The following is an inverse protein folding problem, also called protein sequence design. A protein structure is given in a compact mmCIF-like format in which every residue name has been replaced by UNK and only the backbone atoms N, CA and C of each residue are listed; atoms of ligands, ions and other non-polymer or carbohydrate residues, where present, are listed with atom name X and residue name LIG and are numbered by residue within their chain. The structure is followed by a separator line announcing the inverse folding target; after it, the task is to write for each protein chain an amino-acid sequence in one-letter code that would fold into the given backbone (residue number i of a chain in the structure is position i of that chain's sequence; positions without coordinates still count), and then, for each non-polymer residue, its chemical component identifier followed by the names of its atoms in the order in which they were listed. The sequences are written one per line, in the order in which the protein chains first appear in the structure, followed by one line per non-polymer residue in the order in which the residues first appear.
data_IF_457592054076
#
_entry.id   IF_457592054076
#
_cell.length_a   1.000
_cell.length_b   1.000
_cell.length_c   1.000
_cell.angle_alpha   90.00
_cell.angle_beta   90.00
_cell.angle_gamma   90.00
#
_symmetry.space_group_name_H-M   'P 1'
#
loop_
_entity.id
_entity.type
_entity.pdbx_description
1 polymer ?
#
# COMPACT_ATOMS: atom_id res chain seq x y z
N UNK A 1 16.73 14.65 -24.05
CA UNK A 1 15.88 13.70 -23.00
C UNK A 1 16.79 12.58 -22.55
N UNK A 2 17.48 12.78 -21.55
CA UNK A 2 18.87 11.19 -21.03
C UNK A 2 17.97 10.24 -20.81
N UNK A 3 18.25 9.36 -21.29
CA UNK A 3 17.28 8.03 -20.54
C UNK A 3 18.64 7.79 -19.74
N UNK A 4 18.31 7.64 -18.41
CA UNK A 4 19.20 7.04 -17.05
C UNK A 4 19.22 5.29 -17.88
N UNK A 5 20.63 4.69 -17.79
CA UNK A 5 20.68 3.41 -18.11
C UNK A 5 20.98 2.73 -16.77
N UNK A 6 20.50 1.94 -16.24
CA UNK A 6 20.69 0.93 -15.56
C UNK A 6 21.39 -0.52 -15.73
N UNK A 7 21.72 -0.86 -16.84
CA UNK A 7 21.78 -1.76 -17.23
C UNK A 7 22.75 -2.28 -16.07
N UNK A 8 24.21 -1.66 -15.73
CA UNK A 8 24.75 -2.08 -14.35
C UNK A 8 24.18 -2.19 -13.03
N UNK A 9 23.11 -1.59 -12.69
CA UNK A 9 22.33 -2.48 -11.43
C UNK A 9 21.69 -3.22 -11.81
N UNK A 10 21.01 -3.67 -12.71
CA UNK A 10 20.18 -4.89 -13.95
C UNK A 10 21.31 -5.80 -13.51
N UNK A 11 22.66 -5.84 -13.93
CA UNK A 11 23.42 -7.33 -13.95
C UNK A 11 24.21 -7.57 -12.98
N UNK A 12 23.98 -6.41 -11.63
CA UNK A 12 24.38 -6.35 -10.54
C UNK A 12 23.37 -7.55 -9.46
N UNK A 13 22.15 -7.37 -9.96
CA UNK A 13 21.10 -7.86 -8.95
C UNK A 13 21.47 -9.36 -9.04
N UNK A 14 21.42 -9.85 -7.73
CA UNK A 14 21.97 -11.72 -7.67
C UNK A 14 19.88 -12.39 -8.58
N UNK A 15 20.72 -13.20 -9.25
CA UNK A 15 19.88 -14.39 -9.86
C UNK A 15 19.02 -15.05 -9.11
N UNK A 16 17.48 -15.07 -9.02
CA UNK A 16 17.37 -16.26 -8.04
C UNK A 16 15.91 -17.22 -8.89
N UNK A 17 16.14 -18.47 -8.75
CA UNK A 17 15.50 -19.61 -9.30
C UNK A 17 14.42 -19.75 -8.71
N UNK A 18 13.04 -20.05 -8.78
CA UNK A 18 11.97 -20.90 -8.32
C UNK A 18 11.92 -22.43 -7.78
N UNK A 19 13.48 -22.86 -8.12
CA UNK A 19 13.64 -23.85 -7.98
C UNK A 19 14.83 -23.99 -7.02
N UNK A 20 15.65 -23.17 -6.59
CA UNK A 20 16.52 -23.18 -5.90
C UNK A 20 16.31 -22.67 -3.92
N UNK A 21 16.72 -22.99 -3.34
CA UNK A 21 16.73 -22.65 -2.18
C UNK A 21 16.54 -21.00 -1.85
N UNK A 22 15.38 -20.94 -1.50
CA UNK A 22 15.43 -19.53 -0.89
C UNK A 22 15.80 -18.79 0.68
N UNK A 23 16.74 -19.69 0.69
CA UNK A 23 17.47 -19.31 1.82
C UNK A 23 17.90 -18.00 2.04
N UNK A 24 17.97 -16.91 2.56
CA UNK A 24 18.66 -16.04 2.34
C UNK A 24 18.45 -14.60 1.54
N UNK A 25 17.24 -15.03 0.86
CA UNK A 25 16.14 -14.30 0.05
C UNK A 25 15.85 -13.21 1.21
N UNK A 26 16.47 -12.11 1.04
CA UNK A 26 15.42 -10.98 1.62
C UNK A 26 15.17 -9.84 0.70
N UNK A 27 13.96 -10.20 0.54
CA UNK A 27 13.17 -8.56 -0.34
C UNK A 27 13.27 -7.55 0.04
N UNK A 28 13.37 -6.69 1.23
CA UNK A 28 14.06 -5.42 1.81
C UNK A 28 15.62 -4.80 1.38
N UNK A 29 16.35 -6.11 1.40
CA UNK A 29 18.10 -5.80 1.09
C UNK A 29 17.57 -5.23 -0.45
N UNK A 30 17.24 -6.45 -0.95
CA UNK A 30 17.23 -5.78 -2.55
C UNK A 30 16.77 -4.84 -3.15
N UNK A 31 15.32 -4.60 -2.10
CA UNK A 31 14.54 -3.09 -2.61
C UNK A 31 15.88 -1.94 -2.14
N UNK A 32 16.73 -1.78 -1.08
CA UNK A 32 17.57 -1.14 -1.19
C UNK A 32 18.55 -0.76 -2.11
N UNK A 33 18.91 -1.94 -2.39
CA UNK A 33 20.09 -2.01 -3.17
C UNK A 33 19.73 -1.34 -4.36
N UNK A 34 17.91 -1.62 -4.88
CA UNK A 34 17.90 -0.50 -6.22
C UNK A 34 18.07 0.09 -6.07
N UNK A 35 17.03 0.89 -4.67
CA UNK A 35 17.21 2.39 -4.09
C UNK A 35 18.41 2.99 -4.12
N UNK A 36 19.98 2.46 -3.51
CA UNK A 36 20.92 3.25 -4.13
C UNK A 36 21.86 3.14 -5.33
N UNK A 37 20.84 2.49 -6.22
CA UNK A 37 21.26 1.92 -7.49
C UNK A 37 20.94 3.12 -8.42
N UNK A 38 19.57 4.01 -8.06
CA UNK A 38 18.58 5.09 -9.19
C UNK A 38 18.70 6.14 -8.82
N UNK A 39 18.14 6.97 -9.54
CA UNK A 39 18.23 8.36 -9.54
C UNK A 39 17.41 8.80 -8.57
N UNK A 40 16.75 10.35 -8.04
CA UNK A 40 15.94 10.68 -7.03
C UNK A 40 14.53 10.49 -7.78
N UNK A 41 13.73 10.51 -9.14
CA UNK A 41 12.64 10.70 -9.90
C UNK A 41 12.54 8.98 -9.84
N UNK A 42 13.18 8.30 -9.97
CA UNK A 42 12.96 6.98 -9.90
C UNK A 42 12.87 6.11 -8.75
N UNK A 43 13.88 6.81 -7.90
CA UNK A 43 13.99 6.76 -6.40
C UNK A 43 12.58 6.57 -5.79
N UNK A 44 12.07 8.08 -6.11
CA UNK A 44 10.55 8.53 -5.45
C UNK A 44 9.71 7.48 -6.17
N UNK A 45 9.54 6.89 -7.29
CA UNK A 45 8.64 6.42 -8.19
C UNK A 45 8.85 4.70 -7.24
N UNK A 46 9.78 4.17 -6.92
CA UNK A 46 9.98 3.16 -6.02
C UNK A 46 9.96 2.87 -4.68
N UNK A 47 9.76 4.01 -3.87
CA UNK A 47 9.28 4.27 -2.98
C UNK A 47 8.38 4.88 -2.54
N UNK A 48 6.88 5.36 -3.66
CA UNK A 48 5.78 5.43 -3.70
C UNK A 48 5.21 3.88 -3.85
N UNK A 49 5.77 3.20 -5.21
CA UNK A 49 5.45 1.35 -5.06
C UNK A 49 5.76 1.05 -3.58
N UNK A 50 6.12 1.22 -3.16
CA UNK A 50 6.27 0.48 -1.78
C UNK A 50 5.40 0.75 -0.51
N UNK A 51 5.23 2.41 -0.66
CA UNK A 51 3.87 3.08 -0.04
C UNK A 51 2.50 2.47 0.39
N UNK A 52 2.54 1.37 -0.38
CA UNK A 52 1.28 0.78 -0.43
C UNK A 52 1.26 -0.58 0.87
N UNK A 53 2.57 -0.55 0.93
CA UNK A 53 2.70 -1.49 2.68
C UNK A 53 2.77 -0.51 3.62
N UNK A 54 3.30 0.80 3.30
CA UNK A 54 3.18 1.85 4.44
C UNK A 54 1.36 1.90 4.99
N UNK A 55 0.86 1.68 4.04
CA UNK A 55 -0.85 1.85 4.01
C UNK A 55 -1.44 0.83 4.69
N UNK A 56 -1.19 -0.37 4.59
CA UNK A 56 -1.20 -1.40 5.40
C UNK A 56 -0.59 -1.57 7.18
N UNK A 57 0.28 -1.06 6.96
CA UNK A 57 0.89 -0.66 8.14
C UNK A 57 0.27 0.37 9.29
N UNK A 58 -0.22 1.22 8.15
CA UNK A 58 -1.26 2.32 8.79
C UNK A 58 -2.42 2.09 9.51
N UNK A 59 -3.07 1.34 8.48
CA UNK A 59 -4.19 0.24 8.84
C UNK A 59 -4.05 -0.49 9.90
N UNK A 60 -3.06 -1.40 9.92
CA UNK A 60 -2.99 -1.96 11.12
C UNK A 60 -2.54 -1.15 12.66
N UNK A 61 -1.43 -0.09 12.74
CA UNK A 61 -1.36 0.24 13.99
C UNK A 61 -3.01 0.97 14.43
N UNK A 62 -3.55 1.50 13.27
CA UNK A 62 -5.06 2.00 13.81
C UNK A 62 -5.91 0.94 14.46
N UNK A 63 -5.85 -0.45 13.60
CA UNK A 63 -6.69 -1.23 14.53
C UNK A 63 -5.97 -1.85 15.93
N UNK A 64 -4.86 -1.39 16.23
CA UNK A 64 -4.42 -1.85 17.42
C UNK A 64 -3.55 -2.72 17.21
N UNK A 65 -3.35 -3.26 15.91
CA UNK A 65 -2.79 -4.74 15.33
C UNK A 65 -1.16 -4.50 15.66
N UNK A 66 -0.39 -5.70 15.93
CA UNK A 66 0.86 -5.88 16.25
C UNK A 66 1.78 -5.87 14.46
N UNK A 67 0.71 -6.69 14.01
CA UNK A 67 1.58 -7.04 12.67
C UNK A 67 1.89 -5.41 11.58
N UNK A 68 3.20 -6.07 11.22
CA UNK A 68 4.19 -4.31 10.48
C UNK A 68 4.65 -5.06 9.38
N UNK A 69 4.56 -5.02 7.97
CA UNK A 69 5.19 -5.27 6.75
C UNK A 69 6.28 -4.50 6.71
N UNK A 70 7.55 -5.09 6.90
CA UNK A 70 8.53 -4.64 6.64
C UNK A 70 9.10 -4.57 5.26
N UNK A 71 8.52 -4.53 4.39
CA UNK A 71 8.39 -4.20 2.66
C UNK A 71 8.19 -2.57 2.82
N UNK A 72 7.77 -1.80 3.94
CA UNK A 72 7.22 -0.19 3.59
C UNK A 72 8.43 0.10 3.87
N UNK A 73 8.32 1.61 3.70
CA UNK A 73 9.59 2.16 3.87
C UNK A 73 9.99 2.98 5.25
N UNK A 74 8.75 2.48 5.76
CA UNK A 74 8.92 3.20 7.53
C UNK A 74 8.91 2.31 8.36
N UNK A 75 9.88 2.40 9.75
CA UNK A 75 9.73 1.38 10.64
C UNK A 75 8.70 1.72 11.34
N UNK A 76 8.21 0.37 12.29
CA UNK A 76 7.16 0.71 13.08
C UNK A 76 7.13 2.36 13.72
N UNK A 77 7.94 2.32 14.56
CA UNK A 77 8.39 3.42 15.29
C UNK A 77 8.30 4.74 14.26
N UNK A 78 9.13 4.61 13.07
CA UNK A 78 8.81 6.04 12.46
C UNK A 78 7.19 6.35 11.68
N UNK A 79 6.38 4.85 11.65
CA UNK A 79 5.49 5.18 10.98
C UNK A 79 4.36 6.04 12.43
N UNK A 80 4.63 5.04 13.43
CA UNK A 80 4.01 5.93 14.69
C UNK A 80 3.97 7.73 15.02
N UNK A 81 5.09 7.97 14.63
CA UNK A 81 4.70 9.19 14.34
C UNK A 81 4.95 9.62 13.32
N UNK A 82 4.70 9.24 11.95
CA UNK A 82 4.36 10.00 10.91
C UNK A 82 2.66 10.03 10.89
N UNK A 83 2.21 8.68 11.76
CA UNK A 83 0.55 8.99 12.03
C UNK A 83 0.40 9.89 12.69
N UNK A 84 1.07 10.65 13.58
CA UNK A 84 0.86 11.81 14.53
C UNK A 84 1.16 12.85 14.23
N UNK A 85 1.95 13.38 12.81
CA UNK A 85 2.49 14.32 12.41
C UNK A 85 2.80 13.85 10.79
N UNK A 86 2.11 13.73 10.35
CA UNK A 86 2.84 13.60 8.94
C UNK A 86 3.66 14.83 8.02
N UNK A 87 4.88 14.36 7.70
CA UNK A 87 5.52 15.11 6.87
C UNK A 87 6.36 14.14 6.11
N UNK A 88 6.79 12.95 6.03
CA UNK A 88 7.73 11.96 4.79
C UNK A 88 6.24 11.63 4.05
N UNK A 89 5.25 10.85 4.56
CA UNK A 89 4.47 10.62 3.97
C UNK A 89 3.44 11.53 2.67
N UNK A 90 2.94 10.60 1.49
CA UNK A 90 2.69 11.82 0.60
C UNK A 90 1.59 12.64 0.72
N UNK A 91 1.29 13.93 0.24
CA UNK A 91 0.67 14.56 0.55
C UNK A 91 -0.71 13.78 0.50
N UNK A 92 -1.79 13.36 -0.29
CA UNK A 92 -3.09 12.76 0.21
C UNK A 92 -3.04 12.12 1.08
N UNK A 93 -2.14 10.96 1.65
CA UNK A 93 -2.10 10.52 2.55
C UNK A 93 -1.81 10.77 3.76
N UNK A 94 -1.25 12.04 3.99
CA UNK A 94 -1.11 12.94 5.05
C UNK A 94 -2.70 13.47 5.46
N UNK A 95 -3.12 14.08 4.36
CA UNK A 95 -4.39 14.92 4.06
C UNK A 95 -5.93 13.80 5.44
N UNK A 96 -5.68 12.70 4.94
CA UNK A 96 -6.80 11.57 5.28
C UNK A 96 -6.25 11.34 6.73
N UNK A 97 -4.86 11.07 7.09
CA UNK A 97 -4.43 11.08 8.61
C UNK A 97 -4.82 12.56 9.12
N UNK A 98 -4.44 13.14 8.68
CA UNK A 98 -5.26 14.54 9.74
C UNK A 98 -6.36 14.45 9.42
N UNK A 99 -7.61 14.47 8.91
CA UNK A 99 -8.67 14.64 8.64
C UNK A 99 -9.27 13.40 9.88
N UNK A 100 -8.72 12.53 9.75
CA UNK A 100 -9.31 11.45 10.79
C UNK A 100 -8.77 11.13 11.94
N UNK A 101 -7.46 12.18 12.10
CA UNK A 101 -7.39 12.43 13.37
C UNK A 101 -7.86 13.21 14.31
N UNK A 102 -8.83 14.17 14.08
CA UNK A 102 -9.97 15.08 14.43
C UNK A 102 -11.09 14.61 15.10
N UNK A 103 -11.02 14.11 16.41
CA UNK A 103 -13.05 12.83 16.15
C UNK A 103 -13.96 13.93 16.26
N UNK A 104 -14.11 15.27 16.32
CA UNK A 104 -14.74 16.35 17.12
C UNK A 104 -15.62 17.30 15.75
N UNK A 105 -15.53 16.04 14.48
CA UNK A 105 -16.34 16.37 13.62
C UNK A 105 -17.60 15.73 13.68
N UNK A 106 -18.77 17.13 13.62
CA UNK A 106 -20.11 16.47 13.89
C UNK A 106 -20.81 15.61 13.32
N UNK A 107 -19.99 14.75 12.20
CA UNK A 107 -20.66 13.82 11.33
C UNK A 107 -20.01 12.37 11.65
N UNK A 108 -19.85 12.03 13.27
CA UNK A 108 -19.08 11.05 13.94
C UNK A 108 -20.62 9.83 14.08
N UNK A 109 -21.05 9.53 13.33
CA UNK A 109 -22.09 8.48 12.83
C UNK A 109 -21.51 6.92 13.55
N UNK A 110 -21.96 6.49 13.89
CA UNK A 110 -20.57 5.07 14.32
C UNK A 110 -20.53 4.37 13.84
N UNK A 111 -20.74 4.38 12.48
CA UNK A 111 -20.76 3.59 11.22
C UNK A 111 -19.59 3.54 10.71
N UNK A 112 -19.29 2.29 10.79
CA UNK A 112 -17.58 1.59 10.14
C UNK A 112 -16.88 2.62 9.80
N UNK A 113 -16.28 3.34 10.82
CA UNK A 113 -15.07 4.11 10.69
C UNK A 113 -13.76 3.78 10.74
N UNK A 114 -13.78 2.22 10.75
CA UNK A 114 -12.68 2.01 10.53
C UNK A 114 -12.60 1.26 8.65
N UNK A 115 -13.53 0.81 7.90
CA UNK A 115 -13.59 0.37 6.50
C UNK A 115 -13.95 1.98 5.92
N UNK A 116 -14.64 2.93 6.13
CA UNK A 116 -14.38 4.15 6.11
C UNK A 116 -12.55 4.61 5.69
N UNK A 117 -11.99 4.71 6.65
CA UNK A 117 -10.80 5.03 6.96
C UNK A 117 -9.88 4.28 6.23
N UNK A 118 -9.48 3.18 5.86
CA UNK A 118 -8.58 2.11 5.33
C UNK A 118 -9.25 2.81 3.44
N UNK A 119 -10.72 2.53 3.17
CA UNK A 119 -10.62 3.67 2.34
C UNK A 119 -10.79 4.09 1.84
N UNK A 120 -10.57 5.55 2.45
CA UNK A 120 -10.08 6.90 2.30
C UNK A 120 -8.76 6.87 2.19
N UNK A 121 -7.58 6.11 2.81
CA UNK A 121 -5.79 5.72 2.67
C UNK A 121 -6.10 5.22 2.00
N UNK A 122 -6.25 3.93 0.99
CA UNK A 122 -6.12 3.50 -0.42
C UNK A 122 -6.16 4.29 -1.35
N UNK A 123 -7.48 5.14 -1.40
CA UNK A 123 -7.66 6.11 -2.08
C UNK A 123 -6.48 6.95 -2.49
N UNK A 124 -6.18 7.74 -1.24
CA UNK A 124 -5.38 8.85 -1.08
C UNK A 124 -4.02 8.42 -1.59
N UNK A 125 -3.67 6.60 -1.76
CA UNK A 125 -2.69 6.16 -1.78
C UNK A 125 -2.48 6.30 -3.36
N UNK A 126 -3.75 5.25 -4.22
CA UNK A 126 -3.50 5.80 -5.69
C UNK A 126 -3.85 7.11 -5.68
N UNK A 127 -4.27 8.09 -5.77
CA UNK A 127 -3.94 9.45 -5.75
C UNK A 127 -2.85 10.10 -6.08
N UNK A 128 -1.79 9.51 -5.23
CA UNK A 128 -0.51 9.98 -5.31
C UNK A 128 0.26 9.36 -6.65
N UNK A 129 -0.01 7.96 -6.88
CA UNK A 129 0.83 7.35 -7.68
C UNK A 129 0.45 7.96 -9.01
N UNK A 130 -1.33 8.35 -9.01
CA UNK A 130 -1.75 8.66 -10.45
C UNK A 130 -0.96 9.71 -10.60
N UNK A 131 -0.28 11.24 -9.63
CA UNK A 131 0.14 11.98 -9.77
C UNK A 131 2.00 11.67 -9.97
N UNK A 132 2.29 10.90 -9.98
CA UNK A 132 3.50 10.72 -10.22
C UNK A 132 4.14 10.60 -11.52
N UNK A 133 5.42 11.41 -11.62
CA UNK A 133 6.11 11.42 -12.87
C UNK A 133 6.23 10.30 -14.11
N UNK A 134 6.51 9.05 -13.26
CA UNK A 134 6.77 7.68 -13.58
C UNK A 134 5.63 7.01 -14.30
N UNK A 135 5.74 7.12 -15.96
CA UNK A 135 4.47 6.62 -16.41
C UNK A 135 4.00 4.95 -16.39
N UNK A 136 4.80 4.09 -15.63
CA UNK A 136 5.15 2.83 -15.46
C UNK A 136 4.18 2.88 -13.82
N UNK A 137 4.78 3.81 -12.78
CA UNK A 137 3.56 3.53 -12.16
C UNK A 137 2.23 4.15 -12.10
N UNK A 138 1.52 5.26 -12.90
CA UNK A 138 0.93 5.76 -13.05
C UNK A 138 -0.26 4.32 -13.54
N UNK A 139 0.59 3.58 -14.35
CA UNK A 139 -0.31 3.13 -14.97
C UNK A 139 -0.64 1.44 -14.53
N UNK A 140 0.48 1.35 -13.71
CA UNK A 140 0.48 0.00 -12.71
C UNK A 140 -0.42 0.62 -11.58
N UNK A 141 -0.49 1.31 -11.24
CA UNK A 141 -1.65 2.05 -9.92
C UNK A 141 -2.77 1.80 -10.32
N UNK A 142 -3.42 2.42 -11.68
CA UNK A 142 -4.84 2.00 -12.42
C UNK A 142 -4.87 0.71 -12.35
N UNK A 143 -4.56 0.19 -13.13
CA UNK A 143 -4.39 -1.45 -13.00
C UNK A 143 -4.57 -2.06 -11.86
N UNK A 144 -3.46 -2.15 -10.87
CA UNK A 144 -4.03 -2.93 -9.59
C UNK A 144 -5.05 -2.67 -8.79
N UNK A 145 -5.67 -0.96 -8.69
CA UNK A 145 -6.44 -0.23 -8.18
C UNK A 145 -8.00 -1.22 -8.67
N UNK A 146 -7.99 -1.28 -10.06
CA UNK A 146 -9.39 -2.03 -10.48
C UNK A 146 -9.23 -3.24 -10.85
N UNK A 147 -7.84 -4.18 -10.61
CA UNK A 147 -7.81 -5.31 -10.43
C UNK A 147 -8.93 -5.82 -8.55
N UNK A 148 -8.34 -4.83 -7.78
CA UNK A 148 -8.59 -4.92 -6.57
C UNK A 148 -9.90 -4.81 -6.12
N UNK A 149 -10.58 -3.42 -6.96
CA UNK A 149 -12.16 -3.50 -7.32
C UNK A 149 -12.67 -4.46 -7.74
N UNK A 150 -12.81 -5.30 -8.82
CA UNK A 150 -12.70 -6.85 -9.13
C UNK A 150 -13.34 -8.14 -8.72
N UNK A 151 -11.98 -7.68 -7.61
CA UNK A 151 -11.78 -8.86 -6.79
C UNK A 151 -12.62 -8.97 -5.54
N UNK A 152 -12.56 -7.68 -4.76
CA UNK A 152 -13.52 -7.05 -4.19
C UNK A 152 -15.26 -7.13 -4.21
N UNK A 153 -15.22 -7.09 -5.24
CA UNK A 153 -17.00 -6.98 -6.12
C UNK A 153 -17.11 -8.79 -5.97
N UNK A 154 -16.05 -9.36 -6.78
CA UNK A 154 -16.44 -11.01 -6.91
C UNK A 154 -16.59 -11.14 -5.47
N UNK A 155 -15.87 -11.39 -4.59
CA UNK A 155 -15.96 -11.84 -2.90
C UNK A 155 -16.88 -11.61 -2.21
N UNK A 156 -17.30 -10.05 -2.70
CA UNK A 156 -18.78 -9.71 -2.17
C UNK A 156 -19.67 -10.78 -2.38
N UNK A 157 -20.11 -10.20 -3.63
CA UNK A 157 -20.84 -11.43 -4.51
C UNK A 157 -21.23 -13.29 -3.87
N UNK A 158 -20.16 -13.58 -3.85
CA UNK A 158 -19.86 -14.92 -3.53
C UNK A 158 -20.19 -15.33 -1.61
N UNK A 159 -20.02 -14.59 -0.83
CA UNK A 159 -20.63 -14.14 0.52
C UNK A 159 -22.06 -14.10 0.65
N UNK A 160 -22.38 -13.14 -0.18
CA UNK A 160 -23.65 -13.16 -0.26
C UNK A 160 -24.56 -14.09 -1.06
N UNK A 161 -23.81 -15.00 -1.86
CA UNK A 161 -24.64 -16.13 -1.94
C UNK A 161 -24.54 -17.29 -0.47
N UNK A 162 -23.77 -17.32 -0.72
CA UNK A 162 -23.60 -18.41 1.09
C UNK A 162 -24.17 -17.98 2.05
N UNK A 163 -24.89 -16.57 1.96
CA UNK A 163 -25.54 -16.59 3.26
C UNK A 163 -26.86 -16.64 2.89
N UNK A 164 -27.32 -16.59 1.76
CA UNK A 164 -29.21 -16.63 1.33
C UNK A 164 -29.35 -18.17 0.97
N UNK A 165 -28.36 -19.22 0.93
CA UNK A 165 -29.05 -20.91 1.11
C UNK A 165 -29.16 -21.38 2.33
N UNK A 166 -29.70 -21.20 3.68
CA UNK A 166 -29.33 -21.74 4.57
C UNK A 166 -31.11 -20.87 5.80
N UNK A 167 -31.76 -20.83 4.88
CA UNK A 167 -33.14 -21.04 5.23
C UNK A 167 -34.38 -21.46 4.08
N UNK A 168 -34.44 -22.62 4.79
CA UNK A 168 -35.35 -23.81 3.64
C UNK A 168 -35.12 -25.04 3.96
N UNK A 169 -36.10 -25.70 5.24
CA UNK A 169 -35.87 -26.82 5.81
C UNK A 169 -36.42 -27.42 7.12
N UNK A 170 -37.76 -27.03 7.50
CA UNK A 170 -38.06 -27.80 8.34
C UNK A 170 -39.77 -27.79 8.84
N UNK A 171 -40.57 -28.25 8.00
CA UNK A 171 -41.56 -29.11 8.63
C UNK A 171 -41.60 -30.07 9.17
#
# INVERSE_FOLDING_TARGET
MFTTNYYCLVAGLKEYSLDADTKGFDAKAIVGEILEGVDGADADAVRLLYGYYDCENIASLRAGRSAHNPLGNFTREELEEEVKTPRRLPAPVARVLRAFADPEGEDAEEVDTAGRFESALFGAYYEACSRSRSRFLRAWSEFDRNLRNVTAAVTARAGGRAGAGGDGGGG
#
